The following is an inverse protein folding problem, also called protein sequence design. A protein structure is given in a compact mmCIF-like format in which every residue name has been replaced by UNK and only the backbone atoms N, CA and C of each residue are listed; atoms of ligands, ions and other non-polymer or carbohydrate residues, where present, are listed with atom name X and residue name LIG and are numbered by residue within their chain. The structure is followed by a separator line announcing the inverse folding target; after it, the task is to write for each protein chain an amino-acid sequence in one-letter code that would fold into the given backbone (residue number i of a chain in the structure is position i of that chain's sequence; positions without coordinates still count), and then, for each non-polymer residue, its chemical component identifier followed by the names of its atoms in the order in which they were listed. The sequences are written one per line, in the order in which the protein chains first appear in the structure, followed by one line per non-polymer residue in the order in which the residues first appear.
data_IF_561789268562
#
_entry.id   IF_561789268562
#
_cell.length_a   1.000
_cell.length_b   1.000
_cell.length_c   1.000
_cell.angle_alpha   90.00
_cell.angle_beta   90.00
_cell.angle_gamma   90.00
#
_symmetry.space_group_name_H-M   'P 1'
#
loop_
_entity.id
_entity.type
_entity.pdbx_description
1 polymer ?
#
# COMPACT_ATOMS: atom_id res chain seq x y z
N UNK A 1 -13.85 -41.82 21.81
CA UNK A 1 -13.76 -40.61 22.76
C UNK A 1 -14.83 -39.90 22.50
N UNK A 2 -15.57 -40.12 24.18
CA UNK A 2 -16.36 -39.24 24.38
C UNK A 2 -16.02 -37.81 24.93
N UNK A 3 -15.96 -36.98 24.01
CA UNK A 3 -15.86 -35.28 24.00
C UNK A 3 -16.90 -35.33 25.33
N UNK A 4 -16.44 -34.63 27.01
CA UNK A 4 -17.62 -34.46 27.65
C UNK A 4 -18.82 -33.53 27.53
N UNK A 5 -19.67 -33.68 27.89
CA UNK A 5 -21.05 -32.63 28.05
C UNK A 5 -20.75 -31.28 28.25
N UNK A 6 -19.42 -31.00 29.26
CA UNK A 6 -19.13 -29.85 29.77
C UNK A 6 -18.34 -29.02 28.42
N UNK A 7 -17.61 -29.50 27.71
CA UNK A 7 -16.75 -29.04 26.32
C UNK A 7 -17.87 -28.46 25.25
N UNK A 8 -19.15 -29.35 25.14
CA UNK A 8 -19.93 -29.19 24.29
C UNK A 8 -21.07 -27.97 24.63
N UNK A 9 -20.78 -27.54 26.12
CA UNK A 9 -21.55 -26.63 26.85
C UNK A 9 -20.52 -25.08 26.32
N UNK A 10 -19.65 -25.41 26.54
CA UNK A 10 -18.25 -24.26 26.13
C UNK A 10 -18.66 -23.47 25.05
N UNK A 11 -18.63 -24.58 24.33
CA UNK A 11 -19.36 -24.04 22.37
C UNK A 11 -20.68 -23.71 22.15
N UNK A 12 -21.37 -23.65 22.93
CA UNK A 12 -23.04 -23.59 22.64
C UNK A 12 -23.06 -22.20 23.45
N UNK A 13 -22.30 -21.94 24.19
CA UNK A 13 -22.04 -20.36 24.95
C UNK A 13 -21.86 -19.26 24.15
N UNK A 14 -21.09 -19.90 23.21
CA UNK A 14 -20.70 -18.71 21.90
C UNK A 14 -21.39 -18.17 21.27
N UNK A 15 -22.38 -19.04 21.11
CA UNK A 15 -23.67 -19.19 20.21
C UNK A 15 -25.29 -18.72 20.45
N UNK A 16 -25.14 -19.55 22.02
CA UNK A 16 -26.89 -19.01 22.44
C UNK A 16 -26.51 -18.37 23.85
N UNK A 17 -27.55 -17.98 24.45
CA UNK A 17 -27.43 -16.99 25.70
C UNK A 17 -27.77 -18.10 26.75
N UNK A 18 -27.61 -17.42 28.05
CA UNK A 18 -27.88 -18.69 29.18
C UNK A 18 -29.52 -19.39 29.48
N UNK A 19 -30.28 -18.80 27.90
CA UNK A 19 -31.93 -19.16 28.26
C UNK A 19 -32.04 -19.82 26.65
N UNK A 20 -31.09 -20.26 26.30
CA UNK A 20 -30.81 -20.40 24.91
C UNK A 20 -31.21 -19.41 23.46
N UNK A 21 -31.63 -18.25 23.73
CA UNK A 21 -31.64 -17.75 22.49
C UNK A 21 -30.07 -17.13 21.84
N UNK A 22 -30.15 -17.34 20.34
CA UNK A 22 -28.74 -16.65 19.85
C UNK A 22 -28.23 -15.38 20.33
N UNK A 23 -26.89 -15.55 20.64
CA UNK A 23 -26.11 -14.16 21.28
C UNK A 23 -26.26 -13.14 19.67
N UNK A 24 -26.70 -12.15 19.50
CA UNK A 24 -26.43 -11.44 18.49
C UNK A 24 -25.95 -10.29 18.63
N UNK A 25 -24.48 -10.45 17.89
CA UNK A 25 -23.68 -9.35 17.92
C UNK A 25 -24.17 -8.53 17.32
N UNK A 26 -24.29 -7.03 18.20
CA UNK A 26 -24.86 -6.02 17.89
C UNK A 26 -23.63 -4.88 17.21
N UNK A 27 -24.14 -4.73 15.61
CA UNK A 27 -23.28 -3.81 14.75
C UNK A 27 -23.66 -2.43 14.76
N UNK A 28 -22.96 -1.82 15.55
CA UNK A 28 -22.60 -0.59 15.74
C UNK A 28 -21.53 -0.03 14.77
N UNK A 29 -22.75 0.91 13.22
CA UNK A 29 -21.37 1.65 12.76
C UNK A 29 -21.86 3.11 12.96
N UNK A 30 -20.87 3.42 14.07
CA UNK A 30 -20.77 5.34 14.08
C UNK A 30 -20.77 5.54 12.99
N UNK A 31 -20.45 7.04 12.96
CA UNK A 31 -19.97 8.17 11.80
C UNK A 31 -18.45 7.20 11.35
N UNK A 32 -18.49 6.54 10.55
CA UNK A 32 -17.53 5.60 9.78
C UNK A 32 -17.48 5.34 8.44
N UNK A 33 -16.61 5.28 7.80
CA UNK A 33 -16.84 4.88 6.23
C UNK A 33 -17.52 3.69 5.93
N UNK A 34 -17.88 3.28 6.68
CA UNK A 34 -19.37 1.55 6.57
C UNK A 34 -20.55 2.51 6.16
N UNK A 35 -20.85 3.56 6.58
CA UNK A 35 -21.81 4.43 6.24
C UNK A 35 -22.32 5.56 5.31
N UNK A 36 -22.88 5.65 4.83
CA UNK A 36 -23.03 6.96 3.88
C UNK A 36 -24.13 7.84 4.39
N UNK A 37 -24.29 9.23 3.87
CA UNK A 37 -24.36 10.13 4.70
C UNK A 37 -26.02 10.50 4.82
N UNK A 38 -26.75 9.32 4.44
CA UNK A 38 -28.11 8.54 4.84
C UNK A 38 -28.16 7.57 5.71
N UNK A 39 -27.04 7.15 5.72
CA UNK A 39 -27.57 5.78 7.33
C UNK A 39 -27.58 5.12 6.54
N UNK A 40 -27.29 4.52 5.22
CA UNK A 40 -27.30 3.36 4.29
C UNK A 40 -25.68 2.84 4.37
N UNK A 41 -26.01 0.93 4.77
CA UNK A 41 -24.58 0.27 4.86
C UNK A 41 -23.83 0.83 3.25
N UNK A 42 -22.49 0.70 2.88
CA UNK A 42 -22.05 1.01 2.12
C UNK A 42 -21.72 -0.61 1.42
N UNK A 43 -22.04 -1.11 0.24
CA UNK A 43 -21.86 -2.31 0.00
C UNK A 43 -20.83 -2.49 -1.41
N UNK A 44 -19.51 -3.11 -1.33
CA UNK A 44 -19.35 -2.76 -2.61
C UNK A 44 -19.07 -4.37 -3.30
N UNK A 45 -18.84 -4.14 -4.33
CA UNK A 45 -19.03 -5.46 -5.13
C UNK A 45 -17.45 -5.14 -6.20
N UNK A 46 -16.30 -5.51 -5.20
CA UNK A 46 -15.27 -5.30 -5.69
C UNK A 46 -15.19 -6.28 -7.45
N UNK A 47 -14.78 -5.83 -8.43
CA UNK A 47 -14.38 -6.39 -10.02
C UNK A 47 -13.07 -6.33 -10.09
N UNK A 48 -12.18 -7.72 -10.30
CA UNK A 48 -10.29 -7.36 -10.59
C UNK A 48 -10.92 -6.52 -11.98
N UNK A 49 -10.06 -5.45 -12.56
CA UNK A 49 -10.18 -5.02 -13.62
C UNK A 49 -8.65 -5.20 -14.16
N UNK A 50 -7.88 -5.32 -14.00
CA UNK A 50 -6.52 -5.97 -14.08
C UNK A 50 -5.79 -6.50 -13.11
N UNK A 51 -5.29 -7.44 -13.67
CA UNK A 51 -4.17 -8.46 -12.28
C UNK A 51 -2.64 -8.94 -13.26
N UNK A 52 -1.63 -8.63 -12.78
CA UNK A 52 -0.88 -9.03 -13.36
C UNK A 52 0.37 -9.53 -12.39
N UNK A 53 -0.03 -10.56 -11.95
CA UNK A 53 1.25 -12.02 -11.29
C UNK A 53 2.10 -12.46 -12.21
N UNK A 54 3.48 -11.88 -11.75
CA UNK A 54 4.55 -12.56 -12.82
C UNK A 54 5.38 -14.02 -12.15
N UNK A 55 4.35 -14.77 -12.20
CA UNK A 55 4.23 -15.98 -12.00
C UNK A 55 5.43 -17.14 -13.05
N UNK A 56 5.75 -16.53 -14.10
CA UNK A 56 6.46 -17.32 -14.93
C UNK A 56 7.18 -16.66 -15.70
N UNK A 57 7.37 -15.29 -16.20
CA UNK A 57 7.54 -14.19 -16.80
C UNK A 57 7.53 -12.92 -16.06
N UNK A 58 8.18 -11.80 -16.69
CA UNK A 58 7.93 -10.85 -16.35
C UNK A 58 7.10 -9.55 -17.10
N UNK A 59 6.00 -10.59 -17.45
CA UNK A 59 4.76 -9.93 -17.92
C UNK A 59 4.68 -8.91 -18.88
N UNK A 60 5.54 -9.38 -20.14
CA UNK A 60 6.01 -7.76 -21.12
C UNK A 60 5.02 -7.72 -21.88
N UNK A 61 3.72 -8.30 -22.06
CA UNK A 61 2.79 -7.34 -22.37
C UNK A 61 2.03 -6.59 -22.45
N UNK A 62 2.23 -6.72 -20.32
CA UNK A 62 1.54 -5.63 -19.23
C UNK A 62 1.99 -5.10 -19.20
N UNK A 63 3.12 -4.74 -18.89
CA UNK A 63 4.50 -3.81 -18.71
C UNK A 63 5.86 -3.58 -19.11
N UNK A 64 5.98 -1.95 -19.49
CA UNK A 64 6.71 -1.31 -20.24
C UNK A 64 8.18 -1.58 -19.07
N UNK A 65 9.65 -2.18 -19.51
CA UNK A 65 10.54 -2.04 -18.66
C UNK A 65 11.81 -1.61 -19.11
N UNK A 66 12.36 -0.17 -19.09
CA UNK A 66 13.08 0.75 -20.01
C UNK A 66 14.23 1.41 -19.12
N UNK A 67 15.47 1.16 -19.46
CA UNK A 67 16.45 1.86 -19.32
C UNK A 67 16.29 3.44 -20.02
N UNK A 68 16.17 4.09 -19.37
CA UNK A 68 16.08 5.56 -19.27
C UNK A 68 17.22 6.06 -19.57
N UNK A 69 18.58 5.95 -18.43
CA UNK A 69 19.72 6.70 -18.75
C UNK A 69 20.91 5.89 -18.01
N UNK A 70 21.93 6.00 -18.06
CA UNK A 70 23.12 5.58 -17.11
C UNK A 70 23.54 4.11 -17.11
N UNK A 71 23.05 3.51 -18.38
CA UNK A 71 23.80 2.16 -19.26
C UNK A 71 24.10 1.05 -18.20
N UNK A 72 23.98 1.36 -16.84
CA UNK A 72 24.02 0.46 -15.68
C UNK A 72 22.72 -0.23 -14.82
N UNK A 73 21.84 0.42 -15.43
CA UNK A 73 20.50 -0.25 -14.46
C UNK A 73 20.09 -1.72 -14.93
N UNK A 74 19.84 -2.96 -13.86
CA UNK A 74 18.93 -3.68 -14.20
C UNK A 74 17.92 -4.04 -14.04
N UNK A 75 17.08 -5.27 -14.33
CA UNK A 75 15.41 -5.64 -14.29
C UNK A 75 15.59 -7.34 -14.40
N UNK A 76 16.09 -8.03 -12.98
CA UNK A 76 16.14 -9.56 -13.29
C UNK A 76 14.48 -10.03 -12.47
N UNK A 77 14.06 -10.90 -13.11
CA UNK A 77 13.14 -11.58 -13.04
C UNK A 77 13.10 -12.56 -12.40
N UNK A 78 12.36 -12.92 -11.66
CA UNK A 78 12.61 -14.30 -10.62
C UNK A 78 11.26 -15.09 -10.65
N UNK A 79 10.77 -16.46 -11.60
CA UNK A 79 9.95 -17.23 -11.50
C UNK A 79 9.78 -17.62 -9.93
N UNK A 80 11.13 -17.93 -8.83
CA UNK A 80 10.62 -18.82 -7.79
C UNK A 80 10.00 -17.51 -6.83
N UNK A 81 10.33 -16.49 -6.93
CA UNK A 81 9.69 -15.34 -6.16
C UNK A 81 8.58 -14.56 -6.68
N UNK A 82 8.26 -15.01 -7.94
CA UNK A 82 7.44 -14.21 -8.78
C UNK A 82 7.83 -12.64 -8.77
N UNK A 83 8.98 -12.35 -8.82
CA UNK A 83 9.13 -10.56 -8.82
C UNK A 83 9.98 -10.27 -9.73
N UNK A 84 10.07 -9.16 -9.85
CA UNK A 84 11.11 -8.17 -10.67
C UNK A 84 11.95 -7.78 -9.31
N UNK A 85 13.25 -7.88 -9.67
CA UNK A 85 14.21 -7.00 -9.04
C UNK A 85 15.05 -6.11 -9.81
N UNK A 86 15.07 -4.64 -9.50
CA UNK A 86 15.63 -3.37 -9.85
C UNK A 86 16.73 -3.22 -9.35
N UNK A 87 17.69 -2.92 -10.10
CA UNK A 87 19.01 -2.22 -9.62
C UNK A 87 19.38 -0.84 -10.62
N UNK A 88 20.07 -0.22 -9.88
CA UNK A 88 21.20 0.58 -10.48
C UNK A 88 22.41 0.46 -9.99
N UNK A 89 23.22 0.88 -10.89
CA UNK A 89 24.84 0.51 -10.56
C UNK A 89 25.45 1.59 -10.03
N UNK A 90 26.67 1.67 -10.10
CA UNK A 90 27.90 2.45 -9.42
C UNK A 90 27.52 4.06 -10.44
N UNK A 91 26.90 4.00 -11.79
CA UNK A 91 27.00 4.92 -12.69
C UNK A 91 25.26 5.41 -12.13
N UNK A 92 25.03 6.62 -11.86
CA UNK A 92 23.93 6.94 -11.80
C UNK A 92 23.21 7.03 -13.06
N UNK A 93 21.79 5.92 -13.13
CA UNK A 93 21.20 5.48 -14.37
C UNK A 93 19.77 5.52 -13.69
N UNK A 94 18.42 5.82 -14.45
CA UNK A 94 17.21 5.90 -14.22
C UNK A 94 16.24 4.65 -15.06
N UNK A 95 15.56 3.74 -14.32
CA UNK A 95 15.50 2.18 -14.99
C UNK A 95 13.95 2.84 -14.23
N UNK A 96 12.65 2.11 -15.50
CA UNK A 96 11.32 2.40 -15.19
C UNK A 96 10.47 1.55 -15.70
N UNK A 97 9.61 0.89 -14.44
CA UNK A 97 9.09 -0.33 -14.51
C UNK A 97 7.78 -0.42 -14.73
N UNK A 98 6.67 -0.27 -15.51
CA UNK A 98 5.17 0.64 -15.57
C UNK A 98 4.29 -0.31 -16.34
N UNK A 99 2.98 -0.03 -15.88
CA UNK A 99 2.16 -0.98 -16.50
C UNK A 99 1.56 -0.21 -18.11
N UNK A 100 0.95 -0.73 -19.17
CA UNK A 100 0.59 -0.07 -20.86
C UNK A 100 -0.76 0.64 -19.79
N UNK A 101 -1.23 -0.10 -18.89
CA UNK A 101 -2.65 0.07 -19.04
C UNK A 101 -2.39 1.54 -17.40
N UNK A 102 -3.06 3.06 -18.12
CA UNK A 102 -3.59 3.46 -16.75
C UNK A 102 -4.29 3.47 -15.75
N UNK A 103 -4.71 3.61 -14.74
CA UNK A 103 -5.94 3.12 -14.01
C UNK A 103 -6.42 4.54 -13.64
N UNK A 104 -7.05 5.41 -13.99
CA UNK A 104 -8.08 6.57 -14.31
C UNK A 104 -8.76 6.61 -12.88
N UNK A 105 -9.13 7.54 -12.04
CA UNK A 105 -9.40 7.74 -11.07
C UNK A 105 -11.56 7.84 -11.71
N UNK A 106 -12.21 6.64 -11.61
CA UNK A 106 -13.63 7.04 -12.12
C UNK A 106 -14.34 8.15 -10.86
N UNK A 107 -14.93 9.37 -11.43
CA UNK A 107 -15.53 10.06 -10.79
C UNK A 107 -16.51 9.80 -9.87
N UNK A 108 -17.20 9.90 -8.88
CA UNK A 108 -17.87 9.69 -8.16
C UNK A 108 -17.90 8.12 -7.71
N UNK A 109 -16.50 7.49 -7.39
CA UNK A 109 -16.02 6.33 -6.56
C UNK A 109 -15.00 6.76 -5.69
N UNK A 110 -14.75 5.78 -4.81
CA UNK A 110 -13.74 6.27 -3.70
C UNK A 110 -12.41 5.46 -4.78
N UNK A 111 -11.16 6.32 -4.77
CA UNK A 111 -10.10 5.13 -5.07
C UNK A 111 -8.96 4.91 -3.55
N UNK A 112 -8.56 3.54 -3.42
CA UNK A 112 -7.74 3.29 -2.32
C UNK A 112 -6.76 2.59 -3.01
N UNK A 113 -5.53 3.20 -2.79
CA UNK A 113 -4.38 2.13 -3.05
C UNK A 113 -3.56 1.42 -1.88
N UNK A 114 -3.50 0.03 -2.43
CA UNK A 114 -2.45 -0.28 -1.02
C UNK A 114 -1.67 -1.18 -1.70
N UNK A 115 -0.57 -1.43 -1.38
CA UNK A 115 0.94 -1.52 -1.38
C UNK A 115 1.45 -2.19 -0.16
N UNK A 116 2.09 -3.32 -0.70
CA UNK A 116 3.29 -3.52 0.38
C UNK A 116 4.33 -3.90 -0.11
N UNK A 117 5.73 -3.67 0.93
CA UNK A 117 7.77 -3.29 0.52
C UNK A 117 7.87 -2.81 1.34
N UNK A 118 9.00 -2.65 1.26
CA UNK A 118 10.20 -1.99 2.05
C UNK A 118 10.61 -0.94 1.43
N UNK A 119 10.14 0.46 2.08
CA UNK A 119 10.53 1.75 1.51
C UNK A 119 11.96 1.65 1.48
N UNK A 120 12.74 1.13 2.59
CA UNK A 120 14.51 1.80 2.75
C UNK A 120 14.77 0.51 3.50
N UNK A 121 15.45 -0.61 2.42
CA UNK A 121 15.33 -1.80 2.80
C UNK A 121 17.37 -2.15 3.24
N UNK A 122 17.83 -0.87 2.52
CA UNK A 122 19.61 -0.96 2.84
C UNK A 122 20.03 -0.08 3.92
N UNK A 123 19.17 0.99 4.44
CA UNK A 123 19.06 2.17 5.43
C UNK A 123 18.97 3.07 5.30
N UNK A 124 18.98 3.78 3.96
CA UNK A 124 19.36 5.02 3.26
C UNK A 124 21.16 5.01 2.08
N UNK A 125 21.23 5.86 1.54
CA UNK A 125 22.79 6.46 1.03
C UNK A 125 22.51 7.73 0.41
N UNK A 126 23.54 8.66 0.36
CA UNK A 126 23.45 9.43 -0.20
C UNK A 126 23.71 9.63 -1.70
N UNK A 127 22.22 10.45 -2.32
CA UNK A 127 22.26 10.79 -3.62
C UNK A 127 21.21 9.24 -3.71
N UNK A 128 21.14 8.70 -3.16
CA UNK A 128 19.79 7.71 -3.31
C UNK A 128 17.88 8.03 -3.06
N UNK A 129 17.40 7.88 -4.29
CA UNK A 129 15.94 8.38 -3.92
C UNK A 129 15.07 7.48 -4.66
N UNK A 130 13.91 6.66 -3.57
CA UNK A 130 13.30 5.52 -3.62
C UNK A 130 11.54 6.27 -3.13
N UNK A 131 10.56 6.06 -4.15
CA UNK A 131 9.19 5.72 -3.83
C UNK A 131 8.33 4.73 -3.93
N UNK A 132 7.52 4.65 -3.20
CA UNK A 132 6.36 3.91 -3.38
C UNK A 132 4.64 4.71 -3.34
N UNK A 133 4.01 4.62 -4.36
CA UNK A 133 2.69 5.34 -4.30
C UNK A 133 2.30 5.00 -5.87
N UNK A 134 1.36 5.47 -6.20
CA UNK A 134 0.41 5.90 -7.35
C UNK A 134 0.79 7.23 -8.31
N UNK A 135 2.06 7.41 -8.74
CA UNK A 135 2.24 8.50 -9.43
C UNK A 135 2.89 7.92 -11.10
N UNK A 136 3.31 9.14 -11.40
CA UNK A 136 4.59 9.34 -12.58
C UNK A 136 5.11 10.48 -12.90
N UNK A 137 5.80 11.02 -13.59
CA UNK A 137 7.10 12.31 -14.06
C UNK A 137 6.35 13.32 -13.64
N UNK A 138 4.63 13.48 -13.67
CA UNK A 138 3.74 14.54 -13.96
C UNK A 138 2.92 14.81 -12.71
N UNK A 139 2.46 13.89 -12.05
CA UNK A 139 1.14 13.65 -10.87
C UNK A 139 1.25 12.55 -10.19
N UNK A 140 0.56 12.81 -9.00
CA UNK A 140 0.77 11.43 -8.34
C UNK A 140 0.54 11.68 -6.54
N UNK A 141 0.35 10.63 -6.14
CA UNK A 141 0.45 10.45 -4.55
C UNK A 141 1.24 8.97 -3.95
N UNK A 142 2.68 9.59 -3.38
CA UNK A 142 3.43 8.16 -3.38
C UNK A 142 4.31 9.05 -1.66
N UNK A 143 4.76 7.83 -1.15
CA UNK A 143 5.91 7.91 0.14
C UNK A 143 7.24 8.03 -0.68
N UNK A 144 7.81 8.87 -0.48
CA UNK A 144 9.50 9.25 -0.56
C UNK A 144 10.24 8.77 0.41
N UNK A 145 11.30 8.41 0.36
CA UNK A 145 12.76 8.43 0.43
C UNK A 145 13.62 9.37 -0.42
N UNK A 146 13.77 10.46 0.69
CA UNK A 146 14.87 11.55 -0.02
C UNK A 146 15.83 11.22 0.69
N UNK A 147 17.03 10.43 0.05
CA UNK A 147 18.56 10.42 1.12
C UNK A 147 18.26 10.38 2.49
N UNK A 148 17.22 9.32 2.88
CA UNK A 148 17.37 9.13 3.96
C UNK A 148 15.76 9.98 5.10
N UNK A 149 15.24 10.60 4.12
CA UNK A 149 13.97 11.65 4.76
C UNK A 149 12.91 10.98 4.31
N UNK A 150 12.22 10.60 5.36
CA UNK A 150 11.12 10.11 4.55
C UNK A 150 9.69 11.10 4.65
N UNK A 151 9.17 11.15 3.67
CA UNK A 151 8.00 11.95 3.38
C UNK A 151 6.89 11.22 2.72
N UNK A 152 5.70 11.94 2.72
CA UNK A 152 4.41 11.89 2.15
C UNK A 152 4.32 13.11 0.68
N UNK A 153 4.49 12.59 -0.31
CA UNK A 153 4.41 13.46 -1.60
C UNK A 153 3.02 13.33 -2.22
N UNK A 154 2.38 15.16 -2.42
CA UNK A 154 2.21 15.03 -3.48
C UNK A 154 2.56 15.68 -5.04
N UNK A 155 2.55 14.91 -6.00
CA UNK A 155 3.21 15.63 -7.18
C UNK A 155 2.28 16.06 -8.07
N UNK A 156 2.10 17.39 -8.66
CA UNK A 156 1.30 18.06 -9.94
C UNK A 156 2.25 18.95 -10.45
N UNK A 157 1.13 18.70 -11.75
CA UNK A 157 1.67 19.51 -12.57
C UNK A 157 1.00 20.50 -12.89
N UNK A 158 -0.30 21.12 -12.27
CA UNK A 158 -1.59 21.58 -12.52
C UNK A 158 -0.98 22.95 -13.29
N UNK A 159 0.18 23.39 -13.25
CA UNK A 159 0.51 25.11 -13.25
C UNK A 159 1.81 24.99 -14.67
N UNK A 160 1.44 23.64 -14.79
CA UNK A 160 2.51 23.03 -16.31
C UNK A 160 3.92 22.95 -15.89
N UNK A 161 4.29 23.23 -14.96
CA UNK A 161 5.64 22.63 -14.05
C UNK A 161 5.12 21.81 -12.83
N UNK A 162 6.55 20.79 -12.88
CA UNK A 162 6.34 19.51 -11.84
C UNK A 162 6.17 19.88 -10.75
N UNK A 163 5.60 19.97 -9.72
CA UNK A 163 6.21 20.55 -8.20
C UNK A 163 5.67 19.56 -6.98
N UNK A 164 6.74 18.86 -6.55
CA UNK A 164 6.06 18.12 -5.26
C UNK A 164 5.87 18.65 -3.92
N UNK A 165 5.14 18.75 -3.64
CA UNK A 165 4.53 18.90 -2.44
C UNK A 165 4.76 18.06 -1.32
N UNK A 166 5.91 18.22 -0.67
CA UNK A 166 6.77 17.18 0.65
C UNK A 166 6.18 17.49 1.75
N UNK A 167 5.85 16.31 2.58
CA UNK A 167 5.50 16.34 3.98
C UNK A 167 6.33 15.21 4.80
N UNK A 168 7.13 15.81 5.22
CA UNK A 168 8.07 14.98 6.37
C UNK A 168 7.67 14.19 7.14
N UNK A 169 7.77 13.31 7.83
CA UNK A 169 7.45 12.08 8.32
C UNK A 169 7.48 13.24 9.85
N UNK A 170 8.42 14.12 10.44
CA UNK A 170 8.26 15.27 11.38
C UNK A 170 7.17 16.05 11.52
N UNK A 171 6.60 16.41 10.41
CA UNK A 171 5.32 16.95 10.35
C UNK A 171 3.62 16.23 10.00
N UNK A 172 3.67 15.42 10.51
CA UNK A 172 2.98 14.52 10.08
C UNK A 172 2.08 14.71 11.47
N UNK A 173 0.83 14.54 11.12
CA UNK A 173 -0.34 15.37 11.96
C UNK A 173 -1.40 14.57 12.91
N UNK A 174 -1.35 13.32 12.15
CA UNK A 174 -2.33 12.40 13.39
C UNK A 174 -1.18 11.62 13.93
N UNK A 175 -0.11 11.28 13.23
CA UNK A 175 0.87 10.16 14.32
C UNK A 175 2.06 10.49 13.08
N UNK A 176 3.43 10.92 14.02
CA UNK A 176 4.68 10.63 13.72
C UNK A 176 4.95 9.29 13.68
N UNK A 177 5.11 8.71 14.24
CA UNK A 177 5.06 6.89 14.24
C UNK A 177 6.75 6.97 14.40
N UNK A 178 6.82 7.99 15.24
CA UNK A 178 8.54 7.74 15.97
C UNK A 178 8.39 7.67 17.55
N UNK A 179 7.04 6.79 17.72
CA UNK A 179 7.20 6.49 19.35
C UNK A 179 6.58 7.60 20.25
N UNK A 180 6.11 8.89 20.03
CA UNK A 180 5.61 10.00 21.01
C UNK A 180 4.39 10.14 20.19
N UNK A 181 3.64 9.31 18.96
CA UNK A 181 2.16 9.96 18.87
C UNK A 181 1.38 8.82 19.47
N UNK A 182 0.12 8.85 18.45
CA UNK A 182 -1.23 7.99 19.32
C UNK A 182 -0.51 6.63 19.31
N UNK A 183 -0.01 5.89 18.14
CA UNK A 183 -0.10 4.93 18.43
C UNK A 183 0.93 4.24 19.40
N UNK A 184 1.85 4.94 19.82
CA UNK A 184 3.02 4.39 20.28
C UNK A 184 4.12 3.84 19.51
N UNK A 185 3.87 4.11 18.46
CA UNK A 185 5.00 2.64 17.49
C UNK A 185 5.90 3.69 16.49
N UNK A 186 7.41 3.02 16.97
CA UNK A 186 8.10 3.91 16.18
C UNK A 186 8.12 2.95 14.73
N UNK A 187 8.16 3.61 13.77
CA UNK A 187 8.22 2.86 12.28
C UNK A 187 9.33 2.67 11.86
N UNK A 188 9.87 1.13 11.58
CA UNK A 188 11.19 0.99 11.00
C UNK A 188 11.20 0.37 9.36
N UNK A 189 11.61 1.59 8.64
CA UNK A 189 11.44 1.86 7.05
C UNK A 189 12.59 0.45 6.89
N UNK A 190 12.92 0.09 7.52
CA UNK A 190 13.98 -1.58 6.70
C UNK A 190 13.08 -2.70 6.76
N UNK A 191 11.83 -2.55 7.64
CA UNK A 191 11.24 -3.62 7.51
C UNK A 191 9.94 -3.74 6.70
N UNK A 192 8.93 -4.02 5.84
CA UNK A 192 7.63 -4.56 5.10
C UNK A 192 6.68 -3.80 5.78
N UNK A 193 6.14 -2.98 5.20
CA UNK A 193 5.13 -2.35 5.64
C UNK A 193 3.98 -2.62 4.89
N UNK A 194 2.48 -2.41 4.94
CA UNK A 194 1.63 -1.90 4.45
C UNK A 194 0.87 -0.22 4.29
N UNK A 195 1.28 0.06 2.85
CA UNK A 195 0.70 1.27 2.92
C UNK A 195 -0.86 1.48 1.93
N UNK A 196 -1.25 2.61 2.84
CA UNK A 196 -2.30 3.33 2.41
C UNK A 196 -2.52 4.51 1.73
N UNK A 197 -2.80 4.76 0.23
CA UNK A 197 -3.17 6.08 -0.12
C UNK A 197 -4.17 6.30 -0.75
#
# INVERSE_FOLDING_TARGET
MKRSWEEARKLLDWVYDSVGNRLRVGISVLDSPAIDSFARWRVSTPQTLFNAKQIFDNLPLFWGDSEESGGSTTSDHSVNEASSTMGVGTVAGLRTRQTFRRFNYETGKSLLVIMTGVLDETGGGDGITRGIGYFDDDNGLFFLDDEGTISVVRRTKATGSVVDNKTAQSAWNLDVMDGTGTSAITIDWTKSQIFLI
#
